data_IF_891721257963
#
_entry.id   IF_891721257963
#
_cell.length_a   1.000
_cell.length_b   1.000
_cell.length_c   1.000
_cell.angle_alpha   90.00
_cell.angle_beta   90.00
_cell.angle_gamma   90.00
#
_symmetry.space_group_name_H-M   'P 1'
#
loop_
_entity.id
_entity.type
_entity.pdbx_description
1 polymer ?
#
# COMPACT_ATOMS: atom_id res chain seq x y z
N UNK A 1 5.92 -17.72 -11.05
CA UNK A 1 7.41 -17.42 -10.17
C UNK A 1 7.37 -16.06 -9.68
N UNK A 2 7.18 -14.99 -8.68
CA UNK A 2 6.87 -13.48 -8.78
C UNK A 2 8.61 -13.51 -8.36
N UNK A 3 9.21 -12.66 -9.42
CA UNK A 3 10.65 -12.10 -9.13
C UNK A 3 10.92 -11.07 -7.77
N UNK A 4 11.71 -12.27 -6.42
CA UNK A 4 11.67 -11.51 -5.04
C UNK A 4 12.62 -10.13 -5.28
N UNK A 5 12.44 -9.40 -4.92
CA UNK A 5 13.05 -8.33 -4.58
C UNK A 5 14.25 -8.48 -3.23
N UNK A 6 15.46 -8.62 -3.28
CA UNK A 6 16.24 -8.50 -1.79
C UNK A 6 16.58 -7.28 -1.67
N UNK A 7 16.26 -6.31 -0.27
CA UNK A 7 16.61 -5.29 0.45
C UNK A 7 17.40 -5.80 1.63
N UNK A 8 18.15 -5.16 2.37
CA UNK A 8 19.10 -5.37 3.63
C UNK A 8 18.27 -3.94 4.48
N UNK A 9 18.24 -4.62 5.81
CA UNK A 9 17.91 -3.71 6.53
C UNK A 9 19.13 -2.55 6.91
N UNK A 10 20.33 -2.90 6.60
CA UNK A 10 21.62 -2.30 6.53
C UNK A 10 21.77 -0.87 5.71
N UNK A 11 21.23 -1.14 4.64
CA UNK A 11 20.99 -0.11 3.78
C UNK A 11 19.87 1.66 3.93
N UNK A 12 20.54 2.21 3.16
CA UNK A 12 20.44 3.84 2.95
C UNK A 12 19.09 3.84 3.02
N UNK A 13 18.30 4.32 3.24
CA UNK A 13 16.68 5.03 2.92
C UNK A 13 16.84 5.06 0.95
N UNK A 14 17.78 6.29 0.57
CA UNK A 14 18.25 6.66 -0.90
C UNK A 14 18.92 4.83 -1.65
N UNK A 15 19.23 4.05 -0.72
CA UNK A 15 19.76 2.73 -1.48
C UNK A 15 18.31 1.99 -2.00
N UNK A 16 17.02 1.71 -0.87
CA UNK A 16 15.67 0.98 -0.92
C UNK A 16 14.68 1.83 -1.98
N UNK A 17 15.20 3.56 -1.71
CA UNK A 17 14.16 4.49 -2.63
C UNK A 17 14.37 3.65 -4.34
N UNK A 18 15.97 3.62 -4.37
CA UNK A 18 16.11 3.45 -5.65
C UNK A 18 15.50 1.82 -6.23
N UNK A 19 16.27 0.96 -5.15
CA UNK A 19 15.47 -0.50 -5.06
C UNK A 19 14.00 -0.68 -5.27
N UNK A 20 13.20 0.02 -5.07
CA UNK A 20 12.15 0.09 -4.92
C UNK A 20 10.84 0.66 -6.27
N UNK A 21 11.79 1.84 -6.70
CA UNK A 21 11.15 2.53 -7.46
C UNK A 21 11.57 3.32 -8.31
N UNK A 22 12.94 3.01 -8.78
CA UNK A 22 13.59 3.53 -9.89
C UNK A 22 13.43 2.35 -11.50
N UNK A 23 12.63 1.30 -11.37
CA UNK A 23 12.18 0.59 -12.05
C UNK A 23 10.65 1.05 -12.51
N UNK A 24 10.83 1.51 -13.66
CA UNK A 24 9.26 1.82 -14.33
C UNK A 24 8.71 0.87 -14.38
N UNK A 25 9.18 -0.70 -14.63
CA UNK A 25 8.51 -1.65 -14.58
C UNK A 25 8.02 -2.68 -13.41
N UNK A 26 8.34 -1.73 -12.21
CA UNK A 26 7.91 -1.78 -11.14
C UNK A 26 7.10 -0.74 -10.12
N UNK A 27 6.18 -0.30 -10.41
CA UNK A 27 5.28 0.49 -10.52
C UNK A 27 3.55 -0.20 -10.05
N UNK A 28 4.47 -0.76 -8.88
CA UNK A 28 3.10 -2.03 -8.66
C UNK A 28 3.16 -1.78 -6.70
N UNK A 29 2.17 -2.21 -6.08
CA UNK A 29 2.07 -2.32 -5.01
C UNK A 29 3.56 -3.42 -4.13
N UNK A 30 4.12 -3.06 -3.10
CA UNK A 30 4.87 -4.01 -2.53
C UNK A 30 4.15 -4.69 -1.15
N UNK A 31 4.58 -6.36 -1.32
CA UNK A 31 4.36 -6.98 0.04
C UNK A 31 6.00 -6.98 0.19
N UNK A 32 6.28 -6.35 1.89
CA UNK A 32 7.38 -6.53 2.48
C UNK A 32 7.53 -7.56 3.58
N UNK A 33 8.10 -8.32 3.38
CA UNK A 33 8.21 -9.68 4.39
C UNK A 33 9.65 -9.34 5.50
N UNK A 34 9.58 -9.79 6.26
CA UNK A 34 10.65 -9.82 6.99
C UNK A 34 10.47 -11.06 8.54
N UNK A 35 11.94 -11.54 8.75
CA UNK A 35 11.47 -12.25 9.71
C UNK A 35 12.07 -11.53 11.24
N UNK A 36 12.70 -10.40 11.40
CA UNK A 36 12.43 -9.74 12.58
C UNK A 36 12.14 -8.22 12.08
N UNK A 37 11.48 -8.78 13.62
CA UNK A 37 10.42 -7.44 13.62
C UNK A 37 11.23 -5.57 13.90
N UNK A 38 12.23 -5.75 14.80
CA UNK A 38 12.71 -4.66 14.98
C UNK A 38 13.32 -4.14 13.61
N UNK A 39 14.10 -5.04 12.34
CA UNK A 39 14.58 -4.50 11.02
C UNK A 39 13.20 -3.75 10.23
N UNK A 40 11.82 -4.84 10.84
CA UNK A 40 10.59 -4.37 9.89
C UNK A 40 10.46 -2.54 10.54
N UNK A 41 10.36 -2.71 11.63
CA UNK A 41 10.05 -1.19 12.42
C UNK A 41 10.66 -0.32 11.98
N UNK A 42 12.37 -0.54 11.61
CA UNK A 42 13.18 0.50 11.51
C UNK A 42 13.39 0.68 10.02
N UNK A 43 13.03 -0.32 8.86
CA UNK A 43 12.98 0.18 7.65
C UNK A 43 11.49 0.78 6.96
N UNK A 44 10.31 0.28 7.80
CA UNK A 44 9.26 1.47 7.82
C UNK A 44 9.40 2.93 8.07
N UNK A 45 10.43 3.08 9.21
CA UNK A 45 9.90 4.48 10.15
C UNK A 45 11.05 5.22 9.00
N UNK A 46 12.12 4.70 9.53
CA UNK A 46 13.28 5.21 8.34
C UNK A 46 13.08 5.81 6.64
N UNK A 47 12.08 4.68 6.30
CA UNK A 47 11.86 4.82 4.68
C UNK A 47 10.73 5.87 4.80
N UNK A 48 9.88 6.22 5.37
CA UNK A 48 8.57 6.92 6.23
C UNK A 48 9.51 8.61 5.87
N UNK A 49 9.88 8.49 7.15
CA UNK A 49 10.60 9.83 7.18
C UNK A 49 11.77 10.24 5.97
N UNK A 50 12.63 9.23 5.37
CA UNK A 50 12.98 9.87 4.35
C UNK A 50 12.36 10.30 2.89
N UNK A 51 11.28 9.79 2.48
CA UNK A 51 9.79 10.33 1.43
C UNK A 51 9.37 11.35 1.48
N UNK A 52 9.31 11.53 3.46
CA UNK A 52 8.79 13.33 3.99
C UNK A 52 10.04 14.03 4.00
N UNK A 53 11.21 13.99 3.92
CA UNK A 53 12.16 14.94 3.80
C UNK A 53 12.17 15.35 2.65
N UNK A 54 12.66 14.07 1.30
CA UNK A 54 12.53 14.55 0.43
C UNK A 54 11.70 16.01 -0.13
N UNK A 55 10.05 15.74 0.28
CA UNK A 55 8.96 16.26 -0.24
C UNK A 55 8.42 15.94 -1.65
N UNK A 56 7.31 16.96 -1.56
CA UNK A 56 6.54 16.49 -2.94
C UNK A 56 5.76 15.38 -3.09
N UNK A 57 6.07 14.58 -1.70
CA UNK A 57 5.13 13.31 -1.83
C UNK A 57 4.14 13.35 -0.24
N UNK A 58 2.98 12.59 -0.72
CA UNK A 58 1.67 12.12 0.37
C UNK A 58 2.45 10.66 1.13
N UNK A 59 2.51 10.73 2.40
CA UNK A 59 3.23 9.48 3.14
C UNK A 59 2.09 9.47 4.50
N UNK A 60 1.32 8.27 3.89
CA UNK A 60 0.63 8.12 4.73
C UNK A 60 0.52 6.66 5.46
N UNK A 61 0.98 7.06 7.42
CA UNK A 61 0.96 5.32 7.47
C UNK A 61 0.09 5.13 8.19
N UNK A 62 -0.59 3.95 8.54
CA UNK A 62 -1.67 2.57 8.86
C UNK A 62 -0.53 1.68 10.00
N UNK A 63 -0.98 2.10 11.57
CA UNK A 63 -0.61 1.40 12.38
C UNK A 63 -1.45 0.17 12.53
N UNK A 64 -1.03 -1.30 11.76
CA UNK A 64 -1.64 -1.78 11.40
C UNK A 64 -1.80 -2.77 13.47
N UNK A 65 -0.72 -2.95 13.94
CA UNK A 65 -1.13 -3.80 15.17
C UNK A 65 -2.74 -3.15 16.04
N UNK A 66 -2.74 -1.89 15.56
CA UNK A 66 -4.19 -0.89 16.55
C UNK A 66 -5.58 -1.40 15.62
N UNK A 67 -5.21 -2.16 14.55
CA UNK A 67 -6.65 -2.31 13.29
C UNK A 67 -6.95 -3.91 13.72
N UNK A 68 -8.05 -3.87 14.86
CA UNK A 68 -8.56 -5.23 14.80
C UNK A 68 -10.11 -5.79 14.16
N UNK A 69 -10.06 -4.64 13.47
CA UNK A 69 -11.64 -5.04 12.72
C UNK A 69 -11.37 -3.95 11.62
N UNK A 70 -11.98 -3.97 10.21
CA UNK A 70 -12.42 -2.72 9.56
C UNK A 70 -13.13 -1.72 10.18
N UNK A 71 -13.60 -1.51 11.14
CA UNK A 71 -13.86 0.12 11.41
C UNK A 71 -12.53 0.55 11.98
N UNK A 72 -11.47 -0.14 12.53
CA UNK A 72 -10.51 0.44 13.50
C UNK A 72 -9.83 0.96 12.12
N UNK A 73 -9.54 0.02 10.76
CA UNK A 73 -8.67 0.62 9.73
C UNK A 73 -9.44 2.01 9.26
N UNK A 74 -10.76 1.99 9.27
CA UNK A 74 -11.61 3.42 8.60
C UNK A 74 -11.12 4.39 9.84
N UNK A 75 -11.01 4.64 11.33
CA UNK A 75 -11.11 5.33 11.91
C UNK A 75 -9.44 6.25 11.76
N UNK A 76 -8.73 5.19 11.67
CA UNK A 76 -7.45 5.87 10.95
C UNK A 76 -7.11 6.38 9.85
N UNK A 77 -7.91 5.89 8.57
CA UNK A 77 -8.33 6.48 7.40
C UNK A 77 -8.98 8.00 7.46
N UNK A 78 -9.67 7.82 8.08
CA UNK A 78 -10.46 9.42 8.43
C UNK A 78 -9.22 10.33 9.62
N UNK A 79 -7.99 9.77 10.05
CA UNK A 79 -7.30 10.52 10.18
C UNK A 79 -6.11 11.12 9.57
N UNK A 80 -5.70 10.21 9.00
CA UNK A 80 -4.71 9.92 7.80
C UNK A 80 -4.68 10.67 6.63
N UNK A 81 -5.78 10.62 6.10
CA UNK A 81 -6.00 10.68 4.28
C UNK A 81 -6.51 12.16 4.62
N UNK A 82 -6.47 13.05 3.95
CA UNK A 82 -6.10 14.26 3.56
C UNK A 82 -7.19 14.84 2.57
N UNK A 83 -8.69 14.05 3.27
CA UNK A 83 -9.92 14.78 3.12
C UNK A 83 -10.75 15.48 4.08
N UNK A 84 -11.45 16.04 3.66
CA UNK A 84 -12.70 17.17 3.96
C UNK A 84 -14.03 16.68 4.76
N UNK A 85 -14.29 15.31 4.61
CA UNK A 85 -15.28 13.95 4.93
C UNK A 85 -15.13 13.14 5.63
N UNK A 86 -15.98 12.75 6.73
CA UNK A 86 -15.50 11.53 7.97
C UNK A 86 -16.48 10.25 6.81
N UNK A 87 -15.76 9.20 6.66
CA UNK A 87 -16.78 8.05 6.85
C UNK A 87 -17.18 7.34 8.01
N UNK A 88 -18.58 7.16 7.77
CA UNK A 88 -18.73 6.58 9.11
C UNK A 88 -18.43 5.19 8.88
N UNK A 89 -18.87 4.23 10.10
CA UNK A 89 -17.76 3.20 10.70
C UNK A 89 -18.69 1.88 9.33
N UNK A 90 -17.82 1.11 9.15
CA UNK A 90 -18.39 0.16 8.27
C UNK A 90 -18.65 0.11 6.85
N UNK A 91 -18.43 0.92 6.29
CA UNK A 91 -18.77 1.20 4.87
C UNK A 91 -17.53 0.95 3.58
N UNK A 92 -17.26 -0.62 3.27
CA UNK A 92 -16.48 -0.76 2.59
C UNK A 92 -16.29 0.30 1.19
N UNK A 93 -17.57 0.31 0.34
CA UNK A 93 -17.51 1.54 -0.65
C UNK A 93 -17.24 2.77 -0.34
N UNK A 94 -17.57 3.05 1.06
CA UNK A 94 -17.03 4.66 1.33
C UNK A 94 -15.69 4.95 1.65
N UNK A 95 -14.65 3.78 1.74
CA UNK A 95 -13.71 3.21 1.72
C UNK A 95 -13.12 3.68 0.57
N UNK A 96 -13.40 2.80 -0.29
CA UNK A 96 -13.16 2.68 -1.84
C UNK A 96 -13.17 3.87 -2.67
N UNK A 97 -14.53 4.74 -2.42
CA UNK A 97 -14.75 6.44 -2.87
C UNK A 97 -13.36 7.15 -2.75
N UNK A 98 -13.13 6.88 -1.13
CA UNK A 98 -12.18 8.13 -0.62
C UNK A 98 -10.74 7.62 -1.34
N UNK A 99 -10.65 6.28 -1.54
CA UNK A 99 -8.82 5.65 -1.85
C UNK A 99 -9.15 5.96 -3.54
N UNK A 100 -10.29 6.32 -4.16
CA UNK A 100 -10.22 6.67 -5.75
C UNK A 100 -10.49 8.01 -5.76
N UNK A 101 -11.01 9.06 -5.10
CA UNK A 101 -10.95 10.49 -5.25
C UNK A 101 -11.20 11.00 -4.31
N UNK A 102 -9.29 11.44 -4.03
CA UNK A 102 -8.51 12.40 -3.45
C UNK A 102 -8.37 13.48 -3.31
N UNK A 103 -8.46 13.85 -2.35
CA UNK A 103 -8.73 16.17 -3.06
C UNK A 103 -7.23 16.56 -3.45
N UNK A 104 -6.27 15.54 -3.18
CA UNK A 104 -5.10 16.14 -3.28
C UNK A 104 -4.12 15.44 -4.55
N UNK A 105 -3.29 16.05 -5.14
CA UNK A 105 -2.76 15.43 -6.13
C UNK A 105 -0.70 15.65 -6.63
N UNK A 106 -0.80 15.22 -5.41
CA UNK A 106 0.71 15.11 -5.47
C UNK A 106 1.27 14.10 -6.42
N UNK A 107 2.68 14.49 -6.93
CA UNK A 107 3.47 13.21 -7.86
C UNK A 107 3.62 12.09 -7.22
N UNK A 108 3.26 12.06 -6.39
CA UNK A 108 3.99 10.49 -5.73
C UNK A 108 2.95 10.40 -4.17
N UNK A 109 2.05 9.44 -4.07
CA UNK A 109 1.39 9.01 -2.62
C UNK A 109 1.91 7.62 -2.17
N UNK A 110 2.12 7.49 -1.18
CA UNK A 110 2.83 6.51 -0.62
C UNK A 110 1.80 6.12 0.74
N UNK A 111 1.19 4.95 0.41
CA UNK A 111 0.46 4.30 1.75
C UNK A 111 1.06 2.80 2.50
N UNK A 112 1.00 2.95 3.77
CA UNK A 112 2.28 2.21 4.95
C UNK A 112 1.61 1.56 5.43
N UNK A 113 1.04 -0.01 5.36
CA UNK A 113 0.42 -0.41 6.88
C UNK A 113 1.58 -1.34 7.05
N UNK A 114 1.53 -0.82 8.24
CA UNK A 114 2.43 -1.37 9.14
C UNK A 114 1.60 -3.01 9.84
N UNK A 115 2.43 -4.13 9.73
CA UNK A 115 1.82 -4.95 10.45
C UNK A 115 0.46 -5.33 9.97
N UNK A 116 0.13 -5.76 8.94
CA UNK A 116 -0.83 -6.04 7.84
C UNK A 116 -1.35 -7.58 8.39
N UNK A 117 -0.26 -7.88 8.43
CA UNK A 117 -0.64 -9.55 8.70
C UNK A 117 -1.27 -9.60 10.04
N UNK A 118 -1.88 -8.80 11.03
CA UNK A 118 -2.25 -8.91 12.43
C UNK A 118 -3.99 -8.44 12.03
N UNK A 119 -4.56 -8.14 10.85
CA UNK A 119 -5.72 -8.07 10.23
C UNK A 119 -5.80 -9.47 10.00
N UNK A 120 -5.15 -9.84 8.51
CA UNK A 120 -5.40 -10.96 7.85
C UNK A 120 -5.12 -12.58 8.91
N UNK A 121 -4.58 -12.17 9.84
CA UNK A 121 -4.99 -13.35 11.19
C UNK A 121 -5.51 -13.00 11.93
N UNK A 122 -6.41 -12.58 12.24
CA UNK A 122 -7.75 -12.45 13.40
C UNK A 122 -8.85 -12.70 12.32
N UNK A 123 -8.85 -11.63 11.29
CA UNK A 123 -10.25 -11.69 10.52
C UNK A 123 -9.48 -11.30 8.96
N UNK A 124 -9.78 -12.16 8.28
CA UNK A 124 -9.20 -12.81 6.47
C UNK A 124 -10.45 -11.74 5.59
N UNK A 125 -11.51 -11.87 6.17
CA UNK A 125 -12.36 -10.94 5.54
C UNK A 125 -12.54 -9.29 5.88
N UNK A 126 -12.01 -9.17 6.93
CA UNK A 126 -11.72 -7.45 6.78
C UNK A 126 -10.86 -7.04 6.53
N UNK A 127 -9.96 -8.57 6.36
CA UNK A 127 -8.43 -7.71 6.04
C UNK A 127 -8.66 -7.78 4.43
N UNK A 128 -9.10 -8.51 3.47
CA UNK A 128 -9.71 -8.43 2.42
C UNK A 128 -10.45 -7.14 1.75
N UNK A 129 -11.26 -6.76 3.16
CA UNK A 129 -12.50 -5.51 2.69
C UNK A 129 -11.89 -3.98 3.25
N UNK A 130 -10.20 -4.51 3.33
CA UNK A 130 -9.54 -3.16 3.16
C UNK A 130 -8.51 -2.81 2.16
N UNK A 131 -7.66 -4.60 1.77
CA UNK A 131 -6.27 -5.11 1.02
C UNK A 131 -7.13 -4.58 -0.37
N UNK A 132 -8.42 -5.18 -0.43
CA UNK A 132 -8.75 -5.27 -2.06
C UNK A 132 -9.21 -3.66 -2.34
N UNK A 133 -10.04 -2.65 -1.86
CA UNK A 133 -10.05 -1.37 -2.06
C UNK A 133 -8.27 -0.73 -2.35
N UNK A 134 -7.52 -0.40 -1.69
CA UNK A 134 -6.33 -0.09 -1.06
C UNK A 134 -5.59 -0.53 -2.76
N UNK A 135 -5.55 -2.04 -3.01
CA UNK A 135 -4.70 -2.04 -4.25
C UNK A 135 -5.43 -1.99 -5.56
N UNK A 136 -6.77 -1.79 -5.67
CA UNK A 136 -7.78 -1.56 -6.64
C UNK A 136 -7.92 0.07 -7.02
N UNK A 137 -7.54 0.64 -6.05
CA UNK A 137 -7.49 2.37 -6.14
C UNK A 137 -6.58 2.45 -5.81
N UNK A 138 -5.55 2.28 -6.15
CA UNK A 138 -3.65 2.53 -6.66
C UNK A 138 -3.01 2.32 -7.80
N UNK A 139 -4.05 1.05 -8.30
CA UNK A 139 -4.37 0.67 -10.13
C UNK A 139 -4.65 1.75 -10.58
N UNK A 140 -5.93 2.17 -10.25
CA UNK A 140 -6.77 2.99 -11.19
C UNK A 140 -5.92 4.51 -10.89
N UNK A 141 -5.65 5.10 -9.45
CA UNK A 141 -5.01 6.26 -9.62
C UNK A 141 -3.70 6.62 -10.21
N UNK A 142 -2.98 5.01 -10.45
CA UNK A 142 -2.06 5.12 -11.08
C UNK A 142 -1.81 5.18 -12.67
N UNK A 143 -2.97 4.72 -13.42
CA UNK A 143 -3.16 4.58 -14.71
C UNK A 143 -4.66 6.26 -15.38
N UNK A 144 -5.03 6.76 -14.19
CA UNK A 144 -6.18 7.54 -14.25
C UNK A 144 -7.19 7.06 -15.06
N UNK A 145 -7.92 5.59 -14.60
CA UNK A 145 -8.64 5.51 -15.06
C UNK A 145 -9.98 5.57 -14.51
N UNK A 146 -9.79 6.11 -13.37
CA UNK A 146 -11.47 5.59 -12.45
C UNK A 146 -11.92 7.43 -12.06
N UNK A 147 -11.10 8.88 -12.40
CA UNK A 147 -11.77 9.64 -11.90
C UNK A 147 -11.53 10.80 -13.42
N UNK A 148 -12.95 11.70 -13.53
CA UNK A 148 -12.48 12.64 -14.24
C UNK A 148 -12.43 14.15 -13.16
N UNK A 149 -11.37 14.63 -13.43
CA UNK A 149 -11.36 15.98 -12.51
C UNK A 149 -12.65 17.45 -13.14
N UNK A 150 -12.77 18.23 -12.38
CA UNK A 150 -13.67 19.08 -12.94
C UNK A 150 -13.40 19.75 -14.59
N UNK A 151 -12.00 20.10 -14.19
CA UNK A 151 -11.45 20.43 -15.59
C UNK A 151 -11.70 19.56 -17.11
N UNK A 152 -11.98 18.37 -16.72
CA UNK A 152 -12.19 17.29 -17.93
C UNK A 152 -11.21 16.63 -18.39
N UNK A 153 -9.96 16.92 -17.41
CA UNK A 153 -9.00 15.84 -17.28
C UNK A 153 -9.12 14.94 -16.14
N UNK A 154 -8.13 13.48 -16.78
CA UNK A 154 -8.02 12.16 -15.90
C UNK A 154 -7.28 12.77 -14.79
N UNK A 155 -7.75 12.13 -13.41
CA UNK A 155 -7.31 12.47 -12.09
C UNK A 155 -6.36 11.37 -12.21
N UNK A 156 -5.13 11.69 -11.83
CA UNK A 156 -3.72 10.86 -12.10
C UNK A 156 -2.53 10.99 -10.99
N UNK A 157 -2.37 10.29 -10.47
CA UNK A 157 -0.82 10.39 -9.14
C UNK A 157 -0.55 8.64 -9.34
N UNK A 158 0.63 9.06 -8.82
CA UNK A 158 1.39 7.49 -8.99
C UNK A 158 1.78 7.01 -7.17
N UNK A 159 0.38 6.63 -7.27
CA UNK A 159 0.02 6.07 -5.70
C UNK A 159 0.69 4.60 -5.71
N UNK A 160 1.58 4.42 -4.60
CA UNK A 160 1.97 3.19 -4.07
C UNK A 160 1.42 2.57 -2.77
N UNK A 161 1.07 1.19 -2.22
CA UNK A 161 0.93 0.57 -1.18
C UNK A 161 2.15 -0.41 -0.37
N UNK A 162 2.64 -0.10 0.31
CA UNK A 162 3.35 -0.73 1.28
C UNK A 162 2.65 -1.70 1.84
N UNK A 163 2.84 -2.64 2.02
CA UNK A 163 1.86 -4.26 3.33
C UNK A 163 3.28 -4.45 3.71
N UNK A 164 3.19 -4.53 5.37
CA UNK A 164 4.28 -5.48 5.94
C UNK A 164 3.89 -6.66 6.64
N UNK A 165 4.54 -7.39 6.83
CA UNK A 165 4.34 -8.91 7.11
C UNK A 165 5.74 -9.14 7.95
N UNK A 166 5.38 -9.84 9.23
CA UNK A 166 6.34 -10.51 9.88
C UNK A 166 6.23 -11.49 9.96
N UNK A 167 6.79 -12.34 10.06
CA UNK A 167 7.35 -13.93 10.13
C UNK A 167 5.87 -14.67 9.61
N UNK A 168 5.84 -14.47 8.30
CA UNK A 168 4.30 -14.50 7.35
C UNK A 168 4.49 -14.77 6.11
N UNK A 169 4.79 -16.12 5.45
CA UNK A 169 4.73 -16.72 4.26
C UNK A 169 4.52 -16.37 3.03
N UNK A 170 4.70 -15.58 2.09
CA UNK A 170 4.04 -15.36 1.35
C UNK A 170 3.15 -16.27 0.26
N UNK A 171 3.50 -17.58 0.59
CA UNK A 171 2.53 -18.36 -0.29
C UNK A 171 1.20 -18.24 0.94
N UNK A 172 0.60 -17.75 1.50
CA UNK A 172 -0.37 -17.90 2.86
C UNK A 172 -1.34 -16.68 1.89
N UNK A 173 -0.31 -15.37 1.23
CA UNK A 173 -1.19 -14.94 0.75
C UNK A 173 -1.78 -15.42 -0.91
N UNK A 174 -1.38 -16.30 -1.08
CA UNK A 174 -1.20 -16.40 -2.80
C UNK A 174 -2.41 -16.55 -3.37
N UNK A 175 -3.36 -16.59 -2.69
CA UNK A 175 -5.13 -16.73 -3.06
C UNK A 175 -5.27 -15.14 -3.74
N UNK A 176 -4.65 -14.32 -3.05
CA UNK A 176 -5.17 -12.69 -3.23
C UNK A 176 -4.58 -12.36 -3.99
N UNK A 177 -3.23 -12.80 -4.05
CA UNK A 177 -2.18 -12.87 -5.48
C UNK A 177 -2.48 -13.24 -6.76
N UNK A 178 -3.17 -14.53 -6.96
CA UNK A 178 -3.69 -14.87 -7.91
C UNK A 178 -5.39 -14.95 -8.55
N UNK A 179 -6.03 -14.06 -7.53
CA UNK A 179 -7.18 -13.33 -8.33
C UNK A 179 -7.28 -12.68 -9.24
N UNK A 180 -8.40 -12.11 -9.92
CA UNK A 180 -8.66 -11.44 -10.95
C UNK A 180 -9.32 -10.27 -10.29
N UNK A 181 -9.08 -9.10 -10.36
CA UNK A 181 -9.98 -7.43 -9.54
C UNK A 181 -10.30 -6.91 -10.08
N UNK A 182 -12.01 -6.63 -9.81
CA UNK A 182 -12.73 -6.04 -10.56
C UNK A 182 -12.21 -4.65 -10.72
N UNK A 183 -11.62 -3.81 -11.79
CA UNK A 183 -11.64 -2.05 -12.13
C UNK A 183 -12.39 -1.87 -12.48
N UNK A 184 -13.13 -1.02 -11.70
CA UNK A 184 -14.38 0.52 -12.07
C UNK A 184 -13.80 1.49 -13.35
N UNK A 185 -12.92 1.09 -14.53
CA UNK A 185 -12.94 2.11 -15.17
C UNK A 185 -13.72 3.61 -15.72
N UNK A 186 -13.48 4.61 -15.90
CA UNK A 186 -14.46 5.38 -16.81
C UNK A 186 -14.70 4.75 -18.05
N UNK A 187 -13.39 3.82 -18.92
CA UNK A 187 -13.78 3.67 -20.28
C UNK A 187 -14.21 2.53 -20.08
N UNK A 188 -15.22 1.71 -19.44
CA UNK A 188 -15.54 0.08 -19.05
C UNK A 188 -15.28 -0.51 -18.22
N UNK A 189 -15.71 -1.36 -17.09
CA UNK A 189 -14.93 -1.85 -16.28
C UNK A 189 -14.70 -3.02 -16.54
N UNK A 190 -13.35 -4.09 -15.79
CA UNK A 190 -13.14 -5.01 -16.84
C UNK A 190 -12.16 -5.91 -15.39
N UNK A 191 -11.89 -7.28 -15.51
CA UNK A 191 -11.15 -8.12 -14.13
C UNK A 191 -9.54 -8.15 -14.91
N UNK A 192 -9.08 -7.67 -13.64
CA UNK A 192 -7.50 -7.45 -13.95
C UNK A 192 -6.87 -8.37 -12.88
N UNK A 193 -5.90 -9.23 -12.85
CA UNK A 193 -5.07 -9.81 -12.10
C UNK A 193 -4.22 -8.99 -11.94
N UNK A 194 -3.92 -8.19 -10.47
CA UNK A 194 -2.77 -7.29 -10.45
C UNK A 194 -1.37 -7.41 -10.09
N UNK A 195 -0.26 -7.09 -10.22
CA UNK A 195 0.94 -7.63 -9.87
C UNK A 195 1.50 -6.81 -8.98
N UNK A 196 2.61 -7.40 -7.88
CA UNK A 196 2.83 -7.02 -7.04
C UNK A 196 4.68 -7.14 -6.61
N UNK A 197 5.07 -6.30 -6.22
CA UNK A 197 6.94 -6.46 -6.22
C UNK A 197 6.33 -6.90 -4.55
N UNK A 198 7.00 -8.89 -4.15
CA UNK A 198 7.82 -9.22 -3.25
C UNK A 198 8.95 -8.93 -2.90
N UNK A 199 9.01 -8.32 -1.85
CA UNK A 199 10.22 -7.90 -1.06
C UNK A 199 10.70 -8.50 0.13
N UNK A 200 11.73 -9.40 -0.05
CA UNK A 200 12.46 -9.71 1.44
C UNK A 200 13.49 -8.98 1.37
N UNK A 201 13.04 -8.41 3.02
CA UNK A 201 14.16 -7.51 3.26
C UNK A 201 15.04 -8.35 4.41
N UNK A 202 15.99 -8.52 4.48
CA UNK A 202 17.03 -9.36 4.73
C UNK A 202 17.99 -8.63 5.89
N UNK A 203 17.52 -9.40 7.12
CA UNK A 203 17.77 -8.58 8.39
C UNK A 203 19.68 -7.92 8.60
N UNK A 204 19.77 -6.89 9.63
CA UNK A 204 20.72 -6.64 9.63
C UNK A 204 21.91 -7.61 10.81
N UNK A 205 22.53 -7.53 9.85
CA UNK A 205 23.57 -8.88 10.63
C UNK A 205 24.77 -8.21 10.44
N UNK A 206 25.31 -7.93 11.75
CA UNK A 206 26.47 -6.88 12.30
C UNK A 206 27.12 -8.43 11.96
N UNK A 207 27.99 -8.03 10.67
CA UNK A 207 29.35 -8.87 10.80
C UNK A 207 30.51 -8.57 12.20
N UNK A 208 30.36 -9.24 13.40
CA UNK A 208 31.76 -9.99 14.25
C UNK A 208 32.75 -9.70 13.64
#
# INVERSE_FOLDING_TARGET
>A
MYDMIKIEAAWTAADWHAALNNDTTRNNDCLIFCEEQDDLVWFATTYIQYLAVMGGNEVMPFYGHQIHRFADFVYQANHILPVGYRMVDNNVHALYDLLLNFETEPPYRYLFWNNAQHLFQKNSADFSNVFEPMIVAAYCNRNGISTIKEDNTRYKVHQRNFFFFHKTEWAQLSQLLEMEYYIPSIDGPFDKKLDFNIVLLEPYRQTD
#
